data_IF_290926555738
#
_entry.id   IF_290926555738
#
_cell.length_a   1.000
_cell.length_b   1.000
_cell.length_c   1.000
_cell.angle_alpha   90.00
_cell.angle_beta   90.00
_cell.angle_gamma   90.00
#
_symmetry.space_group_name_H-M   'P 1'
#
loop_
_entity.id
_entity.type
_entity.pdbx_description
1 polymer ?
#
# COMPACT_ATOMS: atom_id res chain seq x y z
N UNK A 1 -21.46 -5.85 3.97
CA UNK A 1 -21.06 -5.38 3.80
C UNK A 1 -20.48 -5.46 2.39
N UNK A 2 -20.77 -4.99 1.06
CA UNK A 2 -19.68 -5.06 -0.01
C UNK A 2 -19.24 -3.90 -0.61
N UNK A 3 -18.11 -3.58 -0.68
CA UNK A 3 -17.27 -2.27 -1.71
C UNK A 3 -16.01 -3.08 -2.28
N UNK A 4 -15.83 -2.10 -3.50
CA UNK A 4 -15.00 -2.41 -4.63
C UNK A 4 -14.48 -0.90 -4.71
N UNK A 5 -12.76 -1.65 -4.70
CA UNK A 5 -11.73 -0.02 -4.85
C UNK A 5 -10.66 -1.05 -5.41
N UNK A 6 -9.69 0.46 -6.38
CA UNK A 6 -8.43 0.41 -6.47
C UNK A 6 -7.35 0.23 -5.40
N UNK A 7 -6.47 -0.30 -5.44
CA UNK A 7 -5.53 -0.12 -3.66
C UNK A 7 -3.76 -0.77 -4.25
N UNK A 8 -2.99 -0.06 -3.75
CA UNK A 8 -2.00 -0.34 -2.71
C UNK A 8 -1.80 -1.33 -2.17
N UNK A 9 -1.19 -2.51 -2.13
CA UNK A 9 -0.66 -3.93 -1.44
C UNK A 9 0.55 -2.93 -0.28
N UNK A 10 0.45 -2.72 0.87
CA UNK A 10 1.26 -2.17 1.94
C UNK A 10 2.10 -3.37 2.88
N UNK A 11 1.25 -4.63 3.32
CA UNK A 11 1.88 -5.75 3.98
C UNK A 11 0.77 -6.90 3.81
N UNK A 12 1.63 -7.94 4.00
CA UNK A 12 1.22 -9.44 3.64
C UNK A 12 1.74 -10.16 4.52
N UNK A 13 0.61 -10.81 5.56
CA UNK A 13 0.90 -11.62 6.44
C UNK A 13 0.07 -13.13 6.41
N UNK A 14 1.03 -14.58 6.60
CA UNK A 14 0.81 -15.41 6.36
C UNK A 14 -0.55 -15.83 7.53
N UNK A 15 -1.67 -15.86 6.98
CA UNK A 15 -2.95 -16.42 8.18
C UNK A 15 -3.42 -17.98 7.86
N UNK A 16 -3.43 -18.82 8.88
CA UNK A 16 -3.75 -20.22 8.11
C UNK A 16 -3.15 -20.87 6.87
N UNK A 17 -3.28 -22.19 6.45
CA UNK A 17 -2.30 -22.74 5.83
C UNK A 17 -2.68 -22.01 4.19
N UNK A 18 -4.04 -21.79 4.11
CA UNK A 18 -4.27 -21.33 2.64
C UNK A 18 -4.44 -19.53 2.37
N UNK A 19 -3.72 -19.02 3.52
CA UNK A 19 -4.76 -17.62 3.41
C UNK A 19 -3.57 -16.60 3.85
N UNK A 20 -3.64 -14.80 3.55
CA UNK A 20 -2.89 -14.17 3.73
C UNK A 20 -3.65 -13.32 4.47
N UNK A 21 -3.42 -12.09 5.93
CA UNK A 21 -4.27 -11.05 6.02
C UNK A 21 -3.36 -10.13 5.16
N UNK A 22 -3.78 -9.26 4.37
CA UNK A 22 -3.40 -8.03 4.07
C UNK A 22 -3.83 -6.84 4.52
N UNK A 23 -2.86 -5.82 4.33
CA UNK A 23 -3.65 -4.79 4.59
C UNK A 23 -2.88 -3.71 3.25
N UNK A 24 -4.24 -3.17 2.67
CA UNK A 24 -3.82 -1.90 1.20
C UNK A 24 -4.18 -0.88 1.67
N UNK A 25 -3.52 -0.08 0.90
CA UNK A 25 -4.05 1.62 1.14
C UNK A 25 -5.07 1.51 -0.71
N UNK A 26 -6.31 1.87 0.08
CA UNK A 26 -7.58 2.10 -0.95
C UNK A 26 -7.98 3.68 -1.24
N UNK A 27 -7.93 3.44 -2.33
CA UNK A 27 -8.67 4.75 -3.09
C UNK A 27 -9.33 5.31 -1.81
N UNK A 28 -10.35 4.99 -2.16
CA UNK A 28 -11.96 5.56 -1.36
C UNK A 28 -12.07 5.42 0.43
N UNK A 29 -11.02 4.21 1.02
CA UNK A 29 -11.31 3.91 2.19
C UNK A 29 -10.16 3.58 3.14
N UNK A 30 -9.07 4.30 2.80
CA UNK A 30 -7.95 4.41 3.41
C UNK A 30 -6.94 3.45 3.18
N UNK A 31 -6.54 3.24 4.65
CA UNK A 31 -5.72 2.03 5.07
C UNK A 31 -6.97 0.54 5.18
N UNK A 32 -6.96 -0.39 4.72
CA UNK A 32 -8.38 -1.70 5.67
C UNK A 32 -7.18 -2.75 5.18
N UNK A 33 -7.44 -3.82 6.33
CA UNK A 33 -7.42 -4.96 6.25
C UNK A 33 -8.51 -6.47 5.81
N UNK A 34 -8.06 -7.15 5.30
CA UNK A 34 -8.78 -7.83 4.85
C UNK A 34 -7.91 -9.44 4.45
N UNK A 35 -8.53 -10.78 4.54
CA UNK A 35 -7.88 -11.92 4.24
C UNK A 35 -8.08 -12.31 2.79
N UNK A 36 -7.27 -12.61 2.00
CA UNK A 36 -7.00 -13.32 0.77
C UNK A 36 -6.94 -14.88 0.74
N UNK A 37 -7.94 -15.85 0.31
CA UNK A 37 -7.97 -17.28 0.76
C UNK A 37 -7.09 -17.19 -0.69
N UNK A 38 -6.51 -18.48 -0.63
CA UNK A 38 -5.70 -19.29 -2.10
C UNK A 38 -4.61 -18.67 -2.22
N UNK A 39 -3.93 -18.24 -0.99
CA UNK A 39 -2.75 -18.00 -1.44
C UNK A 39 -1.32 -18.13 -1.33
N UNK A 40 -1.66 -20.07 -1.45
CA UNK A 40 -1.25 -21.16 -1.90
C UNK A 40 -0.89 -21.17 -3.40
N UNK A 41 -1.82 -20.65 -4.24
CA UNK A 41 -2.45 -20.59 -5.39
C UNK A 41 -0.82 -19.68 -6.05
N UNK A 42 -0.12 -19.84 -7.59
CA UNK A 42 0.49 -19.80 -7.88
C UNK A 42 0.15 -18.67 -8.67
N UNK A 43 -0.78 -18.34 -9.06
CA UNK A 43 -1.37 -17.15 -9.49
C UNK A 43 -1.46 -16.19 -8.84
N UNK A 44 -1.75 -16.06 -7.72
CA UNK A 44 -2.20 -15.60 -6.58
C UNK A 44 -0.83 -14.87 -5.58
N UNK A 45 0.03 -15.81 -5.51
CA UNK A 45 0.95 -15.73 -4.49
C UNK A 45 2.19 -15.18 -5.93
N UNK A 46 1.75 -14.83 -6.88
CA UNK A 46 2.84 -14.11 -7.79
C UNK A 46 2.28 -12.72 -8.16
N UNK A 47 1.70 -12.33 -7.69
CA UNK A 47 0.77 -11.03 -7.88
C UNK A 47 0.72 -10.11 -6.61
N UNK A 48 0.87 -11.09 -5.52
CA UNK A 48 0.21 -10.37 -4.41
C UNK A 48 1.90 -9.83 -3.19
N UNK A 49 2.23 -9.16 -4.45
CA UNK A 49 3.51 -8.33 -3.84
C UNK A 49 3.24 -7.02 -3.40
N UNK A 50 3.69 -6.19 -2.30
CA UNK A 50 4.08 -5.02 -2.02
C UNK A 50 4.53 -4.02 -2.98
N UNK A 51 3.75 -3.29 -2.76
CA UNK A 51 3.78 -1.94 -3.94
C UNK A 51 2.84 -2.16 -5.07
N UNK A 52 2.68 -3.62 -4.90
CA UNK A 52 1.38 -3.89 -6.55
C UNK A 52 0.03 -3.43 -6.19
N UNK A 53 0.08 -2.50 -7.61
CA UNK A 53 -1.39 -2.10 -7.06
C UNK A 53 -2.34 -3.06 -8.04
N UNK A 54 -3.39 -3.10 -7.19
CA UNK A 54 -4.86 -4.30 -6.98
C UNK A 54 -6.11 -3.91 -6.77
N UNK A 55 -7.16 -3.91 -7.84
CA UNK A 55 -8.28 -4.33 -7.53
C UNK A 55 -8.66 -4.99 -6.80
N UNK A 56 -9.38 -4.67 -5.80
CA UNK A 56 -10.10 -5.34 -4.65
C UNK A 56 -11.66 -5.34 -4.17
N UNK A 57 -12.06 -6.47 -4.36
CA UNK A 57 -13.64 -6.23 -3.85
C UNK A 57 -13.72 -6.95 -2.27
N UNK A 58 -14.41 -6.63 -1.59
CA UNK A 58 -14.33 -6.75 -0.01
C UNK A 58 -15.58 -7.10 0.49
N UNK A 59 -15.73 -8.57 1.04
CA UNK A 59 -17.14 -9.03 1.00
C UNK A 59 -16.63 -8.76 3.15
N UNK A 60 -17.57 -8.79 3.86
CA UNK A 60 -17.78 -8.98 5.28
C UNK A 60 -19.34 -9.10 5.65
N UNK A 61 -19.32 -10.40 6.42
CA UNK A 61 -20.52 -10.92 7.24
C UNK A 61 -21.27 -9.88 8.01
N UNK A 62 -20.33 -9.13 8.32
CA UNK A 62 -20.94 -7.66 9.59
C UNK A 62 -19.67 -6.58 9.97
N UNK A 63 -19.96 -5.67 10.27
CA UNK A 63 -18.86 -4.56 10.40
C UNK A 63 -18.04 -4.72 11.21
N UNK A 64 -17.96 -5.56 12.22
CA UNK A 64 -17.10 -5.84 13.37
C UNK A 64 -16.44 -7.14 13.10
N UNK A 65 -16.35 -7.67 11.74
CA UNK A 65 -15.46 -8.99 11.57
C UNK A 65 -14.71 -8.52 10.22
N UNK A 66 -13.45 -9.05 10.46
CA UNK A 66 -12.62 -8.85 9.59
C UNK A 66 -12.57 -9.81 8.42
N UNK A 67 -13.20 -8.90 7.19
CA UNK A 67 -13.79 -9.59 5.74
C UNK A 67 -12.78 -9.85 5.10
N UNK A 68 -13.00 -10.36 4.00
CA UNK A 68 -11.99 -10.99 2.55
C UNK A 68 -11.97 -10.52 1.65
N UNK A 69 -11.05 -10.35 0.90
CA UNK A 69 -10.89 -9.70 -0.18
C UNK A 69 -11.02 -10.85 -1.45
N UNK A 70 -11.54 -10.33 -2.71
CA UNK A 70 -11.03 -11.31 -4.02
C UNK A 70 -10.12 -9.84 -4.60
N UNK A 71 -8.90 -10.46 -5.28
CA UNK A 71 -7.89 -9.65 -5.64
C UNK A 71 -7.92 -9.99 -6.76
N UNK A 72 -7.37 -8.81 -7.65
CA UNK A 72 -6.92 -8.47 -9.32
C UNK A 72 -6.06 -7.91 -9.41
N UNK A 73 -4.71 -8.32 -10.21
CA UNK A 73 -3.81 -7.48 -10.58
C UNK A 73 -3.87 -6.17 -11.11
N UNK A 74 -4.08 -5.04 -11.24
CA UNK A 74 -4.33 -3.68 -11.84
C UNK A 74 -2.71 -3.97 -12.44
N UNK A 75 -1.81 -3.61 -11.61
CA UNK A 75 -0.25 -2.96 -12.35
C UNK A 75 0.35 -3.67 -11.09
N UNK A 76 1.77 -4.28 -12.17
CA UNK A 76 2.66 -4.45 -11.41
C UNK A 76 3.67 -3.85 -10.87
N UNK A 77 4.18 -3.10 -9.82
CA UNK A 77 5.10 -2.57 -9.49
C UNK A 77 6.33 -2.82 -8.86
N UNK A 78 6.51 -3.86 -7.86
CA UNK A 78 7.54 -4.02 -7.43
C UNK A 78 8.62 -5.36 -8.31
N UNK A 79 7.81 -5.74 -9.41
CA UNK A 79 8.64 -6.71 -10.63
C UNK A 79 9.07 -6.34 -11.52
N UNK A 80 8.40 -4.91 -11.48
CA UNK A 80 9.72 -4.49 -12.99
C UNK A 80 11.05 -3.98 -11.92
N UNK A 81 11.05 -3.76 -10.71
CA UNK A 81 12.32 -3.46 -10.28
C UNK A 81 13.26 -4.36 -9.19
N UNK A 82 13.02 -5.47 -9.57
CA UNK A 82 14.08 -6.54 -8.78
C UNK A 82 14.90 -6.56 -8.75
N UNK A 83 16.15 -6.49 -9.83
CA UNK A 83 16.90 -5.90 -10.29
C UNK A 83 17.46 -4.67 -9.78
N UNK A 84 17.10 -3.91 -9.38
CA UNK A 84 16.90 -2.70 -8.70
C UNK A 84 17.46 -2.25 -7.13
N UNK A 85 18.32 -2.63 -6.41
CA UNK A 85 18.06 -3.06 -5.30
C UNK A 85 17.64 -1.74 -4.76
N UNK A 86 18.03 -0.69 -4.96
CA UNK A 86 17.74 0.81 -4.80
C UNK A 86 16.39 1.36 -4.49
N UNK A 87 16.00 1.23 -5.58
CA UNK A 87 14.33 1.03 -6.01
C UNK A 87 13.32 0.57 -5.12
N UNK A 88 13.86 -1.24 -4.84
CA UNK A 88 12.95 -2.47 -4.57
C UNK A 88 13.40 -1.40 -2.62
N UNK A 89 14.16 -1.62 -2.56
CA UNK A 89 14.26 -1.18 -0.84
C UNK A 89 13.25 0.45 -1.00
N UNK A 90 13.21 1.52 -1.46
CA UNK A 90 12.61 2.41 -1.58
C UNK A 90 10.99 1.84 -1.16
N UNK A 91 10.56 1.25 -2.34
CA UNK A 91 9.46 0.98 -2.41
C UNK A 91 8.81 -0.30 -1.17
N UNK A 92 9.80 -0.94 -0.19
CA UNK A 92 9.48 -2.15 0.95
C UNK A 92 9.27 -1.17 1.65
N UNK A 93 10.03 0.31 2.02
CA UNK A 93 10.44 1.29 2.76
C UNK A 93 9.14 2.01 3.06
N UNK A 94 8.56 2.52 1.76
CA UNK A 94 6.95 3.34 1.67
C UNK A 94 6.12 2.35 1.93
N UNK A 95 6.07 0.97 1.99
CA UNK A 95 4.79 0.35 1.71
C UNK A 95 4.61 0.23 3.53
N UNK A 96 6.16 -0.16 4.17
CA UNK A 96 5.89 -0.32 5.92
C UNK A 96 5.81 1.35 6.43
N UNK A 97 6.24 2.22 6.29
CA UNK A 97 6.06 3.50 6.38
C UNK A 97 4.55 3.95 6.66
N UNK A 98 4.28 3.99 5.55
CA UNK A 98 2.25 3.67 4.98
C UNK A 98 1.53 3.00 6.30
N UNK A 99 1.86 1.40 5.86
CA UNK A 99 0.84 0.66 6.88
C UNK A 99 1.51 0.98 8.26
N UNK A 100 2.78 1.81 8.90
CA UNK A 100 2.48 1.87 10.26
C UNK A 100 1.67 3.34 10.62
N UNK A 101 1.78 4.59 9.60
CA UNK A 101 1.62 5.31 10.02
C UNK A 101 0.18 5.84 9.52
N UNK A 102 -0.31 5.07 8.58
CA UNK A 102 -1.75 5.31 7.77
C UNK A 102 -2.35 5.36 9.42
N UNK A 103 -3.29 5.81 9.62
CA UNK A 103 -4.96 5.34 10.44
C UNK A 103 -5.87 4.49 9.69
N UNK A 104 -5.95 3.29 10.34
CA UNK A 104 -7.12 2.67 9.75
C UNK A 104 -8.44 2.86 9.36
N UNK A 105 -9.00 2.37 8.34
CA UNK A 105 -9.97 2.86 7.42
C UNK A 105 -10.57 4.61 7.61
N UNK A 106 -9.37 5.38 7.49
CA UNK A 106 -9.26 6.82 7.36
C UNK A 106 -9.10 7.06 5.61
N UNK A 107 -10.55 7.74 5.21
CA UNK A 107 -9.56 7.81 3.89
C UNK A 107 -9.19 8.92 3.59
N UNK A 108 -7.51 8.80 2.41
CA UNK A 108 -6.65 10.12 2.42
C UNK A 108 -6.45 10.36 0.98
N UNK A 109 -7.30 10.79 0.43
CA UNK A 109 -7.17 11.03 -0.95
C UNK A 109 -6.00 11.70 -1.47
N UNK A 110 -5.71 12.85 -0.85
CA UNK A 110 -4.17 13.43 -0.76
C UNK A 110 -3.16 13.03 -0.87
N UNK A 111 -3.25 11.74 0.20
CA UNK A 111 -1.76 11.01 0.11
C UNK A 111 -1.87 9.80 -0.66
N UNK A 112 -3.11 9.53 -1.39
CA UNK A 112 -3.31 8.31 -2.14
C UNK A 112 -2.55 8.73 -3.56
N UNK A 113 -2.92 10.19 -3.79
CA UNK A 113 -2.84 10.85 -5.13
C UNK A 113 -1.07 10.64 -5.23
N UNK A 114 -0.16 11.66 -4.00
CA UNK A 114 1.01 11.76 -3.96
C UNK A 114 1.71 10.47 -3.92
N UNK A 115 1.38 9.09 -3.03
CA UNK A 115 1.76 7.93 -3.49
C UNK A 115 1.66 7.43 -4.57
N UNK A 116 0.87 7.50 -5.52
CA UNK A 116 0.61 7.18 -7.02
C UNK A 116 1.38 8.26 -7.67
N UNK A 117 1.13 8.96 -7.73
CA UNK A 117 1.99 9.91 -8.35
C UNK A 117 3.85 9.29 -8.32
N UNK A 118 4.28 9.47 -7.02
CA UNK A 118 5.76 9.22 -6.88
C UNK A 118 6.02 7.67 -7.61
N UNK A 119 4.76 6.74 -7.62
CA UNK A 119 5.10 5.28 -8.10
C UNK A 119 5.35 5.19 -9.59
N UNK A 120 4.38 6.12 -10.36
CA UNK A 120 4.43 6.22 -11.39
C UNK A 120 5.59 7.78 -11.99
N UNK A 121 6.15 8.14 -11.29
CA UNK A 121 7.87 8.49 -11.11
C UNK A 121 9.02 7.67 -10.89
N UNK A 122 8.88 6.48 -10.25
CA UNK A 122 9.69 5.66 -9.66
C UNK A 122 10.92 5.56 -10.76
N UNK A 123 10.60 5.37 -11.71
CA UNK A 123 11.19 4.94 -12.88
C UNK A 123 12.48 5.97 -13.75
N UNK A 124 12.58 7.76 -13.00
CA UNK A 124 13.04 8.64 -13.54
C UNK A 124 14.10 8.48 -13.12
N UNK A 125 14.78 9.44 -12.90
CA UNK A 125 16.89 9.74 -13.09
C UNK A 125 16.49 9.93 -11.35
N UNK A 126 15.70 11.13 -11.26
CA UNK A 126 15.39 11.95 -10.20
C UNK A 126 14.88 11.27 -9.35
N UNK A 127 14.11 10.20 -9.04
CA UNK A 127 13.28 9.52 -7.96
C UNK A 127 13.83 9.60 -6.59
N UNK A 128 15.26 9.84 -6.50
CA UNK A 128 15.41 10.04 -4.90
C UNK A 128 15.01 11.15 -4.19
N UNK A 129 15.05 11.74 -5.07
CA UNK A 129 14.48 13.90 -4.65
C UNK A 129 13.14 13.22 -4.50
N UNK A 130 12.17 12.66 -5.62
CA UNK A 130 10.87 12.81 -4.81
C UNK A 130 10.28 11.87 -4.00
N UNK A 131 11.19 11.13 -3.65
CA UNK A 131 11.14 9.90 -2.48
C UNK A 131 11.26 11.03 -1.49
N UNK A 132 12.37 11.52 -1.14
CA UNK A 132 12.78 12.15 -0.06
C UNK A 132 11.30 13.29 0.25
N UNK A 133 10.86 14.04 -1.26
CA UNK A 133 9.95 14.99 -1.18
C UNK A 133 8.26 14.52 -0.58
N UNK A 134 8.40 12.97 -1.14
CA UNK A 134 6.74 12.43 -0.95
C UNK A 134 7.14 12.07 0.60
N UNK A 135 8.40 11.60 1.67
CA UNK A 135 8.24 11.27 2.72
C UNK A 135 8.00 12.51 3.37
N UNK A 136 8.80 13.70 3.09
CA UNK A 136 8.48 14.90 3.80
C UNK A 136 6.96 15.55 3.89
N UNK A 137 6.37 15.16 3.11
CA UNK A 137 4.71 15.77 2.47
C UNK A 137 3.99 14.31 3.48
N UNK A 138 4.13 13.41 3.39
CA UNK A 138 3.60 12.56 3.93
C UNK A 138 3.33 12.61 5.71
N UNK A 139 4.57 12.75 6.01
CA UNK A 139 4.68 13.51 7.35
C UNK A 139 3.69 14.75 7.35
N UNK A 140 4.30 15.88 6.93
CA UNK A 140 3.32 17.32 6.62
C UNK A 140 1.56 16.93 6.97
N UNK A 141 1.03 16.14 6.05
CA UNK A 141 -0.09 15.59 5.99
C UNK A 141 -1.00 15.13 6.76
N UNK A 142 0.02 13.75 7.82
CA UNK A 142 -0.48 13.26 8.83
C UNK A 142 -0.53 14.17 9.95
N UNK A 143 -0.14 15.42 10.15
CA UNK A 143 0.21 16.29 11.04
C UNK A 143 1.21 16.42 11.55
N UNK A 144 2.50 15.66 11.32
CA UNK A 144 3.93 16.16 12.15
C UNK A 144 3.95 16.93 11.08
N UNK A 145 4.48 18.38 11.75
CA UNK A 145 4.78 19.07 10.87
C UNK A 145 6.48 19.03 11.62
N UNK A 146 7.58 18.60 10.82
CA UNK A 146 8.73 18.69 10.70
C UNK A 146 9.16 20.59 11.10
N UNK A 147 8.66 21.03 11.84
CA UNK A 147 9.47 22.98 12.03
C UNK A 147 10.67 22.65 12.34
N UNK A 148 11.44 22.57 11.48
CA UNK A 148 12.71 23.28 11.35
C UNK A 148 13.27 24.32 12.52
N UNK A 149 12.54 24.92 12.60
CA UNK A 149 13.15 26.33 13.07
C UNK A 149 12.68 26.16 15.00
N UNK A 150 12.21 24.70 15.32
CA UNK A 150 11.90 24.64 16.72
C UNK A 150 13.30 24.11 17.40
N UNK A 151 14.15 23.87 16.41
CA UNK A 151 15.60 23.47 16.99
C UNK A 151 16.65 23.84 16.37
N UNK A 152 16.44 25.65 16.60
CA UNK A 152 17.46 26.20 16.18
C UNK A 152 17.72 26.82 17.83
#
# INVERSE_FOLDING_TARGET
MNWEDECYLLSKKKFRENANIINVFSQSKGKVSGVVYGGNSRKIRNYLQLSNKLFIIHNSKSENKLGYFKTELLKPISPLYFNDKERTTALLSLCSILNVLLPEAQPNEKIYKSFENFINSINLNNWIILYIFFELNLIKDLGYDPNLNKFK
#
